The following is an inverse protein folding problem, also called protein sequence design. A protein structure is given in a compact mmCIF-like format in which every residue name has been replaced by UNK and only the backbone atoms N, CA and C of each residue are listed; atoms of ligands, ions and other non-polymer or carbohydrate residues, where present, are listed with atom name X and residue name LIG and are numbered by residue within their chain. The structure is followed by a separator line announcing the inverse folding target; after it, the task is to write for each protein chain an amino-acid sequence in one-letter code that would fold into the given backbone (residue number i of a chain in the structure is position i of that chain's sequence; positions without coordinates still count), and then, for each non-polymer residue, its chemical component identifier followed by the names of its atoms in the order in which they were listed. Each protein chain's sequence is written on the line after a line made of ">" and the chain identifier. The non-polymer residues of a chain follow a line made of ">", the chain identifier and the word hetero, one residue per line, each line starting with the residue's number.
data_IF_158207598141
#
_entry.id   IF_158207598141
#
_cell.length_a   1.000
_cell.length_b   1.000
_cell.length_c   1.000
_cell.angle_alpha   90.00
_cell.angle_beta   90.00
_cell.angle_gamma   90.00
#
_symmetry.space_group_name_H-M   'P 1'
#
loop_
_entity.id
_entity.type
_entity.pdbx_description
1 polymer ?
#
# COMPACT_ATOMS: atom_id res chain seq x y z
N UNK A 1 -33.95 -21.65 -9.89
CA UNK A 1 -32.26 -21.64 -10.43
C UNK A 1 -32.06 -20.13 -10.13
N UNK A 2 -31.75 -19.61 -8.67
CA UNK A 2 -31.61 -18.34 -8.91
C UNK A 2 -30.43 -17.81 -9.88
N UNK A 3 -29.78 -17.16 -10.58
CA UNK A 3 -28.68 -16.77 -10.85
C UNK A 3 -27.47 -16.30 -9.77
N UNK A 4 -26.19 -16.83 -9.92
CA UNK A 4 -24.76 -16.38 -8.73
C UNK A 4 -25.26 -14.52 -8.94
N UNK A 5 -25.61 -14.15 -7.69
CA UNK A 5 -25.17 -13.06 -7.49
C UNK A 5 -23.83 -13.23 -7.34
N UNK A 6 -23.43 -11.99 -8.30
CA UNK A 6 -21.81 -11.57 -8.50
C UNK A 6 -21.81 -10.50 -7.22
N UNK A 7 -21.28 -11.56 -6.03
CA UNK A 7 -21.13 -10.09 -4.56
C UNK A 7 -20.08 -9.19 -5.68
N UNK A 8 -20.12 -8.06 -4.55
CA UNK A 8 -19.38 -6.92 -5.33
C UNK A 8 -18.36 -6.86 -3.69
N UNK A 9 -17.09 -7.36 -4.14
CA UNK A 9 -15.38 -7.30 -3.10
C UNK A 9 -15.60 -5.46 -2.80
N UNK A 10 -16.21 -5.22 -1.30
CA UNK A 10 -16.13 -3.55 -0.53
C UNK A 10 -14.61 -3.04 -1.09
N UNK A 11 -13.88 -3.54 -1.37
CA UNK A 11 -12.34 -3.20 -1.77
C UNK A 11 -12.43 -2.70 -3.33
N UNK A 12 -13.03 -3.19 -4.25
CA UNK A 12 -13.65 -2.58 -5.64
C UNK A 12 -13.94 -1.09 -5.31
N UNK A 13 -14.69 -0.55 -4.72
CA UNK A 13 -14.50 1.01 -4.08
C UNK A 13 -13.65 1.34 -3.43
N UNK A 14 -12.52 1.01 -3.01
CA UNK A 14 -11.54 1.65 -1.91
C UNK A 14 -10.69 2.28 -3.23
N UNK A 15 -10.22 3.67 -3.18
CA UNK A 15 -9.24 4.01 -4.23
C UNK A 15 -8.67 4.37 -3.15
N UNK A 16 -7.31 3.74 -3.76
CA UNK A 16 -5.40 4.00 -3.56
C UNK A 16 -4.37 4.72 -3.79
N UNK A 17 -4.63 5.87 -3.38
CA UNK A 17 -3.02 7.23 -3.98
C UNK A 17 -1.98 6.93 -3.52
N UNK A 18 -0.62 6.89 -3.99
CA UNK A 18 0.49 6.89 -2.98
C UNK A 18 1.33 8.09 -3.89
N UNK A 19 1.60 8.86 -3.25
CA UNK A 19 2.56 9.91 -3.61
C UNK A 19 3.84 9.33 -2.91
N UNK A 20 4.97 9.61 -3.62
CA UNK A 20 6.63 9.25 -2.89
C UNK A 20 7.51 10.45 -3.12
N UNK A 21 8.53 10.26 -2.50
CA UNK A 21 9.54 11.51 -2.34
C UNK A 21 10.92 10.92 -1.87
N UNK A 22 11.91 10.86 -2.38
CA UNK A 22 13.34 10.62 -1.72
C UNK A 22 13.75 11.38 -1.18
N UNK A 23 14.35 11.09 -0.22
CA UNK A 23 15.08 11.87 1.29
C UNK A 23 16.41 11.85 0.71
N UNK A 24 17.02 12.74 0.31
CA UNK A 24 18.28 12.64 0.15
C UNK A 24 19.48 13.45 1.49
N UNK A 25 18.64 13.95 1.78
CA UNK A 25 19.04 14.19 3.77
C UNK A 25 18.94 13.51 4.70
N UNK A 26 18.74 12.65 4.32
CA UNK A 26 18.37 11.19 5.22
C UNK A 26 19.18 9.84 4.93
N UNK A 27 20.01 10.17 4.26
CA UNK A 27 21.12 9.37 3.79
C UNK A 27 21.79 8.88 5.10
N UNK A 28 21.81 7.58 5.46
CA UNK A 28 22.70 6.84 5.81
C UNK A 28 24.20 7.38 6.29
N UNK A 29 24.86 6.66 6.83
CA UNK A 29 26.37 7.65 6.98
C UNK A 29 26.96 6.25 5.82
N UNK A 30 26.52 5.60 4.92
CA UNK A 30 26.63 4.43 3.85
C UNK A 30 26.31 5.15 2.04
N UNK A 31 27.02 4.64 1.52
CA UNK A 31 26.89 5.28 -0.22
C UNK A 31 25.72 4.52 -0.84
N UNK A 32 25.21 3.09 -0.55
CA UNK A 32 24.64 2.65 -1.05
C UNK A 32 22.87 2.53 -0.35
N UNK A 33 22.93 3.47 0.88
CA UNK A 33 21.03 3.39 0.94
C UNK A 33 20.87 4.65 0.73
N UNK A 34 19.44 4.67 0.46
CA UNK A 34 18.87 5.55 -0.20
C UNK A 34 17.46 5.68 0.53
N UNK A 35 16.90 6.94 1.42
CA UNK A 35 15.98 7.10 2.34
C UNK A 35 15.01 7.75 1.09
N UNK A 36 13.46 6.84 1.05
CA UNK A 36 12.48 7.27 0.71
C UNK A 36 11.07 7.24 1.79
N UNK A 37 10.16 8.63 1.68
CA UNK A 37 8.87 8.54 2.18
C UNK A 37 7.75 8.38 0.98
N UNK A 38 6.49 8.06 1.71
CA UNK A 38 5.50 7.88 1.45
C UNK A 38 4.37 8.28 1.68
N UNK A 39 3.88 9.04 1.05
CA UNK A 39 1.83 9.59 1.76
C UNK A 39 0.93 8.57 0.89
N UNK A 40 0.02 7.79 1.77
CA UNK A 40 -1.21 6.84 1.17
C UNK A 40 -1.83 8.06 1.20
N UNK A 41 -2.63 7.59 0.32
CA UNK A 41 -4.13 8.23 1.20
C UNK A 41 -5.43 6.91 0.27
N UNK A 42 -6.03 6.82 1.48
CA UNK A 42 -7.06 5.55 1.19
C UNK A 42 -8.47 6.43 1.08
N UNK A 43 -9.33 5.89 -0.10
CA UNK A 43 -10.71 6.77 0.29
C UNK A 43 -11.41 5.62 -0.06
N UNK A 44 -12.62 5.45 0.97
CA UNK A 44 -14.01 4.75 0.49
C UNK A 44 -14.61 5.21 0.11
N UNK A 45 -15.29 4.81 -1.18
CA UNK A 45 -16.58 4.95 -2.24
C UNK A 45 -17.65 4.32 -1.84
N UNK A 46 -17.64 3.42 -0.85
CA UNK A 46 -18.55 2.68 -0.44
C UNK A 46 -19.79 3.58 0.14
N UNK A 47 -21.02 3.35 0.02
CA UNK A 47 -22.14 3.67 0.81
C UNK A 47 -22.08 3.22 2.75
N UNK A 48 -21.67 2.50 2.64
CA UNK A 48 -21.19 1.61 4.31
C UNK A 48 -19.33 2.07 4.50
N UNK A 49 -18.92 1.47 5.99
CA UNK A 49 -17.81 2.08 6.63
C UNK A 49 -17.57 0.64 5.90
N UNK A 50 -15.92 0.77 5.97
CA UNK A 50 -14.81 -0.22 5.62
C UNK A 50 -14.01 -0.24 6.46
N UNK A 51 -13.32 -1.19 7.06
CA UNK A 51 -12.10 -1.31 7.66
C UNK A 51 -10.92 -1.91 6.93
N UNK A 52 -9.76 -1.26 6.93
CA UNK A 52 -8.33 -1.46 6.63
C UNK A 52 -7.98 -2.57 7.81
N UNK A 53 -7.58 -3.83 7.89
CA UNK A 53 -7.11 -4.60 8.77
C UNK A 53 -5.89 -5.23 9.15
N UNK A 54 -5.57 -5.32 7.50
CA UNK A 54 -3.82 -5.17 7.66
C UNK A 54 -3.28 -4.41 6.21
N UNK A 55 -1.80 -4.65 5.96
CA UNK A 55 -0.78 -3.93 5.11
C UNK A 55 -0.31 -5.02 5.00
N UNK A 56 0.60 -5.01 3.49
CA UNK A 56 1.02 -6.12 2.84
C UNK A 56 2.02 -5.54 2.24
N UNK A 57 3.16 -5.06 2.16
CA UNK A 57 4.43 -4.48 1.32
C UNK A 57 5.12 -5.37 0.82
N UNK A 58 5.48 -5.17 -0.51
CA UNK A 58 6.74 -6.24 -0.94
C UNK A 58 7.85 -4.84 -2.12
N UNK A 59 8.56 -4.81 -1.30
CA UNK A 59 9.37 -3.74 -1.71
C UNK A 59 10.37 -4.47 -2.64
N UNK A 60 10.54 -4.11 -3.99
CA UNK A 60 11.71 -4.37 -4.74
C UNK A 60 12.85 -3.61 -5.32
N UNK A 61 13.99 -3.98 -5.05
CA UNK A 61 15.44 -3.13 -4.94
C UNK A 61 15.50 -3.42 -6.46
N UNK A 62 16.62 -2.18 -6.70
CA UNK A 62 17.55 -2.11 -8.21
C UNK A 62 17.65 -3.48 -9.10
N UNK A 63 18.50 -4.43 -7.63
CA UNK A 63 18.99 -5.64 -7.91
C UNK A 63 18.04 -6.82 -8.01
N UNK A 64 17.12 -6.64 -8.32
CA UNK A 64 15.64 -7.51 -8.11
C UNK A 64 15.53 -8.09 -6.57
N UNK A 65 16.59 -7.90 -5.31
CA UNK A 65 15.79 -7.97 -3.81
C UNK A 65 14.76 -7.58 -3.72
N UNK A 66 13.54 -9.03 -2.62
CA UNK A 66 12.43 -8.57 -2.35
C UNK A 66 12.86 -8.04 -0.82
N UNK A 67 11.74 -7.43 -0.17
CA UNK A 67 11.67 -7.10 1.20
C UNK A 67 10.28 -7.08 1.42
N UNK A 68 9.30 -7.75 2.68
CA UNK A 68 8.07 -8.06 2.87
C UNK A 68 7.94 -7.38 3.89
N UNK A 69 6.93 -6.18 4.07
CA UNK A 69 6.53 -5.89 5.66
C UNK A 69 5.09 -6.12 5.35
N UNK A 70 4.73 -7.05 6.46
CA UNK A 70 3.31 -7.22 6.47
C UNK A 70 2.75 -6.95 8.21
N UNK A 71 1.60 -6.43 8.22
CA UNK A 71 1.44 -6.02 9.36
C UNK A 71 -0.29 -6.05 9.67
N UNK A 72 -0.88 -5.59 11.06
CA UNK A 72 -1.73 -5.39 11.02
C UNK A 72 -2.44 -3.54 10.90
N UNK A 73 -3.49 -3.14 10.21
CA UNK A 73 -3.71 -1.76 9.94
C UNK A 73 -2.35 -0.83 9.71
N UNK A 74 -2.50 -0.06 9.21
CA UNK A 74 -0.93 1.02 8.97
C UNK A 74 -0.27 1.09 9.96
#
# INVERSE_FOLDING_TARGET
>A
MTAPKTEHNPADLVTVRVVTRHLPEHLPSDSDKYAFAYQITVVNHNSFAVRLTHRYWLVTDANGKQTEVSGEGV
#
